data_IF_536590265471
#
_entry.id   IF_536590265471
#
_cell.length_a   1.000
_cell.length_b   1.000
_cell.length_c   1.000
_cell.angle_alpha   90.00
_cell.angle_beta   90.00
_cell.angle_gamma   90.00
#
_symmetry.space_group_name_H-M   'P 1'
#
loop_
_entity.id
_entity.type
_entity.pdbx_description
1 polymer ?
#
# COMPACT_ATOMS: atom_id res chain seq x y z
N UNK A 1 -16.32 21.74 7.16
CA UNK A 1 -16.38 21.56 8.72
C UNK A 1 -15.09 20.72 9.56
N UNK A 2 -14.91 21.76 10.52
CA UNK A 2 -13.87 21.15 11.47
C UNK A 2 -14.71 19.85 12.33
N UNK A 3 -13.56 19.02 12.71
CA UNK A 3 -13.79 18.40 13.28
C UNK A 3 -14.48 18.48 14.55
N UNK A 4 -15.69 17.38 15.46
CA UNK A 4 -16.19 17.88 16.47
C UNK A 4 -15.63 17.90 17.88
N UNK A 5 -14.46 17.51 17.37
CA UNK A 5 -13.58 17.18 18.93
C UNK A 5 -12.02 17.28 18.32
N UNK A 6 -11.69 18.67 18.64
CA UNK A 6 -10.46 18.93 18.36
C UNK A 6 -9.62 17.85 19.58
N UNK A 7 -8.20 17.67 18.60
CA UNK A 7 -6.99 17.21 19.48
C UNK A 7 -6.52 17.99 20.36
N UNK A 8 -6.54 17.89 21.55
CA UNK A 8 -5.98 18.33 22.35
C UNK A 8 -4.23 18.37 22.70
N UNK A 9 -3.72 19.10 23.57
CA UNK A 9 -2.13 18.34 23.96
C UNK A 9 -2.22 17.57 24.51
N UNK A 10 -3.27 17.45 26.03
CA UNK A 10 -3.26 16.44 26.85
C UNK A 10 -3.84 15.02 26.48
N UNK A 11 -4.53 14.96 25.24
CA UNK A 11 -4.86 13.86 24.02
C UNK A 11 -3.96 13.41 23.75
N UNK A 12 -3.08 14.47 23.13
CA UNK A 12 -1.67 13.88 22.62
C UNK A 12 -0.92 13.44 23.32
N UNK A 13 -0.53 13.54 24.58
CA UNK A 13 0.31 13.40 25.64
C UNK A 13 -0.19 11.75 25.61
N UNK A 14 -2.05 11.97 26.15
CA UNK A 14 -2.15 10.23 26.45
C UNK A 14 -1.97 9.09 25.41
N UNK A 15 -2.41 9.41 24.22
CA UNK A 15 -1.97 8.90 23.29
C UNK A 15 -0.74 8.76 22.87
N UNK A 16 0.41 9.39 23.30
CA UNK A 16 1.90 9.12 23.06
C UNK A 16 1.98 7.85 24.37
N UNK A 17 1.55 7.82 25.51
CA UNK A 17 1.93 7.41 26.60
C UNK A 17 1.46 5.74 25.98
N UNK A 18 0.09 5.90 25.63
CA UNK A 18 -0.84 4.31 25.29
C UNK A 18 0.12 3.78 23.97
N UNK A 19 0.57 4.64 23.39
CA UNK A 19 1.59 4.39 22.16
C UNK A 19 3.03 3.42 22.61
N UNK A 20 3.38 4.37 23.64
CA UNK A 20 4.88 3.70 24.19
C UNK A 20 5.03 2.19 24.76
N UNK A 21 3.58 1.82 25.21
CA UNK A 21 3.07 1.25 25.87
C UNK A 21 2.85 0.00 24.97
N UNK A 22 2.48 -0.06 23.81
CA UNK A 22 2.30 -0.87 22.70
C UNK A 22 3.66 -1.22 21.75
N UNK A 23 4.33 0.12 21.73
CA UNK A 23 5.80 0.36 20.71
C UNK A 23 6.88 -0.73 21.39
N UNK A 24 6.86 -0.26 23.03
CA UNK A 24 8.31 -0.44 23.58
C UNK A 24 8.37 -1.98 23.53
N UNK A 25 7.84 -3.19 23.50
CA UNK A 25 8.14 -5.06 23.49
C UNK A 25 9.24 -4.25 21.93
N UNK A 26 8.37 -4.15 20.61
CA UNK A 26 8.83 -4.15 19.83
C UNK A 26 10.47 -2.92 19.38
N UNK A 27 10.69 -2.11 20.25
CA UNK A 27 11.75 -1.62 20.13
C UNK A 27 13.13 -2.36 20.82
N UNK A 28 12.37 -2.78 22.42
CA UNK A 28 12.98 -4.11 22.99
C UNK A 28 13.83 -4.43 21.57
N UNK A 29 12.98 -5.67 21.04
CA UNK A 29 13.09 -6.74 20.34
C UNK A 29 13.78 -6.11 19.27
N UNK A 30 13.98 -5.16 18.46
CA UNK A 30 14.54 -4.62 17.17
C UNK A 30 15.89 -4.35 17.86
N UNK A 31 15.82 -3.49 19.18
CA UNK A 31 17.50 -3.32 19.27
C UNK A 31 18.32 -4.16 19.38
N UNK A 32 17.58 -5.36 20.46
CA UNK A 32 17.92 -6.61 20.58
C UNK A 32 18.52 -7.56 19.20
N UNK A 33 17.51 -7.78 18.32
CA UNK A 33 17.94 -8.35 16.70
C UNK A 33 18.89 -8.08 16.05
N UNK A 34 18.86 -6.11 16.51
CA UNK A 34 20.17 -5.44 15.73
C UNK A 34 21.68 -6.33 16.61
N UNK A 35 21.77 -5.85 17.64
CA UNK A 35 22.90 -7.03 18.45
C UNK A 35 22.99 -7.85 18.04
N UNK A 36 22.30 -8.97 18.20
CA UNK A 36 22.50 -10.52 18.09
C UNK A 36 23.09 -10.55 16.75
N UNK A 37 22.38 -9.59 15.68
CA UNK A 37 22.63 -10.12 13.94
C UNK A 37 24.40 -10.13 13.84
N UNK A 38 24.98 -9.11 14.80
CA UNK A 38 26.14 -8.78 14.65
C UNK A 38 27.18 -9.91 14.11
N UNK A 39 27.82 -9.97 13.50
CA UNK A 39 28.82 -11.24 13.07
C UNK A 39 29.87 -11.82 14.63
N UNK A 40 30.23 -10.76 15.68
CA UNK A 40 30.68 -10.65 16.84
C UNK A 40 30.27 -11.27 17.59
N UNK A 41 29.16 -11.29 17.83
CA UNK A 41 28.06 -12.00 18.96
C UNK A 41 27.70 -13.13 18.95
N UNK A 42 28.01 -14.38 20.05
CA UNK A 42 27.86 -15.67 19.46
C UNK A 42 27.03 -15.56 19.97
N UNK A 43 25.40 -15.82 19.45
CA UNK A 43 23.74 -15.91 20.05
C UNK A 43 23.83 -17.50 20.36
N UNK A 44 24.32 -18.51 19.54
CA UNK A 44 24.05 -19.81 20.27
C UNK A 44 24.91 -19.81 21.38
N UNK A 45 25.92 -19.44 22.04
CA UNK A 45 26.64 -19.41 23.39
C UNK A 45 25.91 -18.26 24.15
N UNK A 46 25.16 -17.74 24.22
CA UNK A 46 24.74 -17.15 25.35
C UNK A 46 23.58 -17.46 25.73
N UNK A 47 24.22 -17.41 27.76
CA UNK A 47 23.21 -18.62 28.51
C UNK A 47 21.56 -18.35 28.73
N UNK A 48 21.58 -16.86 27.85
CA UNK A 48 19.68 -16.54 28.38
C UNK A 48 19.42 -16.88 26.98
N UNK A 49 19.50 -16.94 25.78
CA UNK A 49 19.31 -17.16 24.46
C UNK A 49 17.66 -17.82 24.09
N UNK A 50 17.33 -18.63 25.53
CA UNK A 50 16.03 -18.99 25.77
C UNK A 50 15.12 -17.37 26.41
N UNK A 51 15.38 -16.45 26.47
CA UNK A 51 14.53 -15.55 27.23
C UNK A 51 14.08 -14.88 26.48
N UNK A 52 12.19 -14.73 26.79
CA UNK A 52 11.37 -13.85 26.43
C UNK A 52 11.64 -13.52 25.32
N UNK A 53 12.61 -12.22 25.85
CA UNK A 53 12.58 -10.94 24.79
C UNK A 53 13.24 -11.01 23.89
N UNK A 54 14.27 -12.77 23.75
CA UNK A 54 14.32 -12.77 22.29
C UNK A 54 13.41 -12.91 21.15
N UNK A 55 12.27 -13.13 22.22
CA UNK A 55 10.93 -13.77 20.99
C UNK A 55 10.29 -12.67 20.17
N UNK A 56 9.90 -12.94 19.37
CA UNK A 56 9.46 -11.58 18.35
C UNK A 56 8.09 -10.92 18.96
N UNK A 57 7.53 -10.22 19.19
CA UNK A 57 6.06 -9.41 20.09
C UNK A 57 5.60 -9.36 19.25
N UNK A 58 3.88 -9.44 20.16
CA UNK A 58 2.82 -9.59 19.22
C UNK A 58 2.66 -8.43 18.52
N UNK A 59 2.13 -8.73 17.26
CA UNK A 59 1.67 -7.85 16.17
C UNK A 59 0.86 -6.49 16.78
N UNK A 60 0.81 -5.32 16.55
CA UNK A 60 0.29 -4.21 17.20
C UNK A 60 -1.31 -4.22 16.13
N UNK A 61 -1.22 -4.76 15.38
CA UNK A 61 -2.11 -4.73 14.01
C UNK A 61 -1.71 -5.93 12.83
N UNK A 62 -1.97 -7.35 13.40
CA UNK A 62 -1.72 -8.44 12.58
C UNK A 62 -2.88 -8.28 11.74
N UNK A 63 -2.60 -8.08 10.51
CA UNK A 63 -3.64 -8.42 9.12
C UNK A 63 -4.29 -9.50 9.75
N UNK A 64 -5.45 -10.09 8.77
CA UNK A 64 -5.56 -11.54 9.31
C UNK A 64 -4.60 -12.28 8.06
N UNK A 65 -4.54 -13.51 8.80
CA UNK A 65 -3.29 -14.10 8.04
C UNK A 65 -3.95 -15.11 8.02
N UNK A 66 -3.63 -16.70 7.42
CA UNK A 66 -4.34 -17.78 6.86
C UNK A 66 -4.73 -18.44 5.39
N UNK A 67 -4.87 -19.80 5.06
CA UNK A 67 -5.14 -19.90 3.89
C UNK A 67 -6.24 -18.97 3.23
N UNK A 68 -7.32 -18.57 3.90
CA UNK A 68 -8.46 -17.47 3.62
C UNK A 68 -7.73 -16.35 2.93
N UNK A 69 -6.87 -15.61 3.54
CA UNK A 69 -6.15 -14.71 3.24
C UNK A 69 -4.72 -14.58 2.11
N UNK A 70 -4.90 -15.42 1.58
CA UNK A 70 -3.62 -15.53 0.48
C UNK A 70 -4.03 -14.81 -0.47
N UNK A 71 -2.78 -14.15 -0.87
CA UNK A 71 -2.89 -13.26 -2.08
C UNK A 71 -3.31 -13.92 -3.46
N UNK A 72 -4.32 -13.67 -4.28
CA UNK A 72 -4.83 -14.12 -5.67
C UNK A 72 -4.40 -13.53 -6.98
N UNK A 73 -3.74 -13.99 -7.58
CA UNK A 73 -3.16 -13.00 -8.57
C UNK A 73 -4.26 -13.96 -9.98
N UNK A 74 -4.97 -12.85 -10.70
CA UNK A 74 -5.62 -12.92 -11.76
C UNK A 74 -5.01 -12.04 -12.93
N UNK A 75 -5.51 -13.10 -14.07
CA UNK A 75 -4.47 -11.97 -15.48
C UNK A 75 -5.59 -11.34 -16.16
N UNK A 76 -5.47 -10.45 -16.15
CA UNK A 76 -6.34 -9.78 -17.07
C UNK A 76 -6.51 -9.71 -18.48
N UNK A 77 -7.52 -9.83 -19.39
CA UNK A 77 -7.07 -9.66 -21.08
C UNK A 77 -6.77 -8.58 -21.39
N UNK A 78 -5.62 -8.60 -22.45
CA UNK A 78 -4.68 -8.13 -23.29
C UNK A 78 -5.35 -6.92 -24.28
N UNK A 79 -5.74 -5.38 -23.70
CA UNK A 79 -6.32 -4.36 -24.65
C UNK A 79 -5.44 -3.71 -26.02
N UNK A 80 -6.13 -3.45 -26.74
CA UNK A 80 -5.38 -3.02 -27.86
C UNK A 80 -5.49 -1.05 -27.75
N UNK A 81 -5.76 -0.83 -26.70
CA UNK A 81 -5.60 0.44 -26.18
C UNK A 81 -4.39 1.46 -26.09
N UNK A 82 -4.34 2.49 -26.92
CA UNK A 82 -3.12 3.49 -26.25
C UNK A 82 -2.93 4.03 -24.98
N UNK A 83 -2.24 4.06 -24.19
CA UNK A 83 -2.17 4.42 -23.18
C UNK A 83 -1.35 5.62 -22.84
N UNK A 84 -0.82 6.56 -23.79
CA UNK A 84 -0.45 7.49 -23.77
C UNK A 84 -0.71 8.40 -23.69
N UNK A 85 -2.31 8.55 -23.53
CA UNK A 85 -3.23 10.06 -23.10
C UNK A 85 -4.03 9.47 -22.23
N UNK A 86 -4.64 10.65 -21.67
CA UNK A 86 -5.78 10.50 -20.45
C UNK A 86 -6.89 9.74 -20.95
N UNK A 87 -7.94 9.87 -22.08
CA UNK A 87 -8.73 9.50 -22.59
C UNK A 87 -8.13 8.07 -22.57
N UNK A 88 -7.26 7.40 -23.04
CA UNK A 88 -6.91 5.78 -23.36
C UNK A 88 -6.63 5.21 -21.97
N UNK A 89 -6.33 6.31 -20.96
CA UNK A 89 -6.10 6.01 -19.31
C UNK A 89 -7.45 5.48 -18.61
N UNK A 90 -7.89 6.08 -18.83
CA UNK A 90 -9.87 6.34 -18.93
C UNK A 90 -10.39 5.27 -18.98
N UNK A 91 -10.31 5.64 -20.35
CA UNK A 91 -11.13 3.71 -21.03
C UNK A 91 -10.75 2.50 -20.75
N UNK A 92 -9.15 2.57 -20.42
CA UNK A 92 -8.38 1.06 -19.64
C UNK A 92 -8.82 1.08 -18.33
N UNK A 93 -9.44 2.36 -17.60
CA UNK A 93 -10.17 1.95 -16.16
C UNK A 93 -11.24 1.55 -15.97
N UNK A 94 -12.02 1.96 -17.25
CA UNK A 94 -13.55 0.91 -17.53
C UNK A 94 -13.25 -0.13 -18.08
N UNK A 95 -12.58 -0.65 -18.76
CA UNK A 95 -12.45 -2.00 -19.63
C UNK A 95 -12.14 -3.24 -18.06
N UNK A 96 -10.53 -2.42 -17.50
CA UNK A 96 -10.30 -3.12 -16.33
C UNK A 96 -11.76 -3.45 -14.76
N UNK A 97 -12.58 -2.21 -14.85
CA UNK A 97 -13.37 -2.43 -14.17
C UNK A 97 -14.34 -3.29 -14.43
N UNK A 98 -14.96 -3.75 -15.86
CA UNK A 98 -15.79 -4.38 -16.68
C UNK A 98 -15.56 -6.04 -16.78
N UNK A 99 -14.04 -5.89 -16.77
CA UNK A 99 -13.66 -7.49 -16.81
C UNK A 99 -13.57 -8.28 -15.34
N UNK A 100 -13.40 -7.22 -13.94
CA UNK A 100 -13.45 -7.62 -12.55
C UNK A 100 -14.88 -7.55 -11.97
N UNK A 101 -15.77 -7.21 -13.30
CA UNK A 101 -17.54 -7.58 -12.59
C UNK A 101 -17.80 -6.14 -11.81
N UNK A 102 -16.74 -5.19 -12.15
CA UNK A 102 -17.51 -3.59 -11.07
C UNK A 102 -17.94 -2.31 -11.86
N UNK A 103 -18.43 -3.65 -13.39
CA UNK A 103 -18.39 -2.05 -14.47
C UNK A 103 -20.30 -2.04 -14.13
N UNK A 104 -21.63 -2.54 -12.95
CA UNK A 104 -22.40 -2.05 -12.77
C UNK A 104 -22.58 -1.12 -12.39
N UNK A 105 -23.46 -0.44 -11.93
CA UNK A 105 -23.76 0.74 -11.41
C UNK A 105 -23.71 0.56 -9.92
N UNK A 106 -24.37 0.12 -9.40
CA UNK A 106 -24.84 -0.66 -7.83
C UNK A 106 -23.10 -0.61 -7.22
N UNK A 107 -22.06 -1.54 -8.28
CA UNK A 107 -20.72 -1.33 -8.39
C UNK A 107 -19.99 -0.57 -8.30
N UNK A 108 -20.43 0.27 -9.34
CA UNK A 108 -19.28 2.10 -9.05
C UNK A 108 -19.99 2.08 -7.85
N UNK A 109 -20.58 2.53 -7.45
CA UNK A 109 -21.43 3.16 -6.06
C UNK A 109 -20.50 2.46 -5.08
N UNK A 110 -20.77 1.11 -4.86
CA UNK A 110 -19.34 0.69 -3.98
C UNK A 110 -18.41 0.67 -3.94
N UNK A 111 -17.33 0.87 -5.58
CA UNK A 111 -16.42 1.14 -5.65
C UNK A 111 -16.05 2.82 -5.19
N UNK A 112 -16.92 3.70 -5.81
CA UNK A 112 -16.56 5.25 -5.34
C UNK A 112 -16.46 5.37 -4.01
N UNK A 113 -16.98 4.31 -2.77
CA UNK A 113 -17.32 4.74 -1.64
C UNK A 113 -16.15 3.70 -0.68
N UNK A 114 -16.61 2.67 -0.85
CA UNK A 114 -15.36 1.54 -0.06
C UNK A 114 -14.80 0.81 -0.47
N UNK A 115 -13.76 0.92 -1.31
CA UNK A 115 -12.89 0.70 -2.24
C UNK A 115 -11.51 1.09 -2.36
N UNK A 116 -10.51 0.79 -2.14
CA UNK A 116 -9.34 1.62 -2.34
C UNK A 116 -8.49 0.37 -3.31
N UNK A 117 -8.54 1.00 -4.75
CA UNK A 117 -7.39 -0.11 -5.37
C UNK A 117 -5.89 1.03 -5.82
N UNK A 118 -4.94 -0.34 -5.53
CA UNK A 118 -3.95 0.51 -5.69
C UNK A 118 -3.56 -0.14 -7.30
N UNK A 119 -3.07 1.04 -8.03
CA UNK A 119 -2.83 0.74 -9.53
C UNK A 119 -1.29 0.86 -9.10
N UNK A 120 -0.64 0.10 -10.27
CA UNK A 120 0.86 0.12 -10.69
C UNK A 120 1.18 0.13 -11.98
N UNK A 121 1.69 1.12 -12.37
CA UNK A 121 2.27 1.20 -13.83
C UNK A 121 4.04 1.70 -13.71
N UNK A 122 3.97 2.06 -15.13
CA UNK A 122 5.23 2.84 -15.07
C UNK A 122 5.16 4.41 -15.17
N UNK A 123 5.91 5.29 -15.13
CA UNK A 123 6.16 6.61 -14.72
C UNK A 123 4.96 7.45 -15.69
N UNK A 124 5.03 6.71 -16.92
CA UNK A 124 4.15 7.57 -17.76
C UNK A 124 2.60 7.30 -17.31
N UNK A 125 2.18 6.11 -17.25
CA UNK A 125 0.84 5.88 -16.44
C UNK A 125 0.54 6.49 -15.58
N UNK A 126 1.73 6.17 -14.16
CA UNK A 126 1.18 7.01 -12.60
C UNK A 126 0.77 8.45 -12.83
N UNK A 127 1.98 9.21 -14.38
CA UNK A 127 1.38 10.68 -14.01
C UNK A 127 0.20 10.65 -15.39
N UNK A 128 -0.06 10.14 -15.66
CA UNK A 128 -1.41 10.08 -16.48
C UNK A 128 -2.60 9.81 -15.37
N UNK A 129 -2.32 9.16 -14.44
CA UNK A 129 -3.50 8.63 -13.69
C UNK A 129 -3.77 10.06 -12.45
N UNK A 130 -2.54 10.26 -12.29
CA UNK A 130 -2.78 11.85 -11.44
C UNK A 130 -3.10 13.06 -11.90
N UNK A 131 -3.02 12.88 -12.87
CA UNK A 131 -3.29 13.77 -13.93
C UNK A 131 -5.40 14.11 -14.00
N UNK A 132 -5.48 12.54 -14.54
CA UNK A 132 -7.08 12.38 -14.36
C UNK A 132 -7.53 12.64 -13.15
N UNK A 133 -6.91 12.14 -11.90
CA UNK A 133 -7.54 12.40 -11.27
C UNK A 133 -7.70 13.87 -10.50
N UNK A 134 -6.83 15.22 -10.95
CA UNK A 134 -7.03 16.16 -10.92
C UNK A 134 -7.67 16.88 -11.79
N UNK A 135 -8.37 15.85 -12.74
CA UNK A 135 -9.52 17.06 -13.84
C UNK A 135 -11.04 16.67 -13.45
N UNK A 136 -10.67 15.85 -12.97
CA UNK A 136 -11.83 14.73 -12.26
C UNK A 136 -12.08 15.06 -11.24
N UNK A 137 -11.47 16.23 -10.55
CA UNK A 137 -11.35 16.38 -8.46
C UNK A 137 -13.14 17.20 -8.42
N UNK A 138 -13.55 17.55 -9.32
CA UNK A 138 -15.01 18.66 -9.27
C UNK A 138 -16.31 17.72 -9.86
N UNK A 139 -16.19 16.25 -10.07
CA UNK A 139 -17.11 15.66 -10.20
C UNK A 139 -18.37 15.08 -9.41
N UNK A 140 -19.71 14.66 -9.59
CA UNK A 140 -20.18 14.80 -8.73
C UNK A 140 -20.51 13.53 -7.81
N UNK A 141 -19.68 12.86 -8.02
CA UNK A 141 -19.22 11.41 -7.24
C UNK A 141 -17.58 10.85 -7.22
N UNK A 142 -17.76 10.34 -5.80
CA UNK A 142 -16.37 9.91 -5.68
C UNK A 142 -16.16 8.74 -6.36
N UNK A 143 -16.71 7.87 -7.34
CA UNK A 143 -16.61 6.99 -8.32
C UNK A 143 -15.66 8.31 -9.51
N UNK A 144 -16.49 9.02 -9.86
CA UNK A 144 -15.69 9.44 -11.25
C UNK A 144 -15.04 10.80 -10.66
N UNK A 145 -14.78 10.81 -9.30
CA UNK A 145 -13.56 12.00 -9.38
C UNK A 145 -12.34 10.91 -9.03
N UNK A 146 -12.91 9.49 -9.01
CA UNK A 146 -11.47 8.50 -8.83
C UNK A 146 -11.05 8.23 -7.53
N UNK A 147 -11.93 8.75 -6.53
CA UNK A 147 -11.48 8.55 -5.26
C UNK A 147 -10.73 7.71 -4.66
N UNK A 148 -11.41 6.02 -5.89
CA UNK A 148 -10.99 5.15 -5.06
C UNK A 148 -9.56 3.93 -5.76
N UNK A 149 -8.62 5.13 -6.48
CA UNK A 149 -7.48 5.13 -7.09
C UNK A 149 -6.29 5.47 -6.99
N UNK A 150 -5.60 4.32 -6.17
CA UNK A 150 -4.23 4.86 -5.74
C UNK A 150 -3.22 4.90 -6.89
N UNK A 151 -2.58 5.81 -7.58
CA UNK A 151 -1.70 5.03 -9.04
C UNK A 151 -0.18 5.34 -7.79
N UNK A 152 0.79 3.93 -7.96
CA UNK A 152 1.71 4.00 -7.30
C UNK A 152 3.01 3.71 -8.67
N UNK A 153 3.93 3.81 -8.41
CA UNK A 153 5.40 3.33 -9.23
C UNK A 153 5.66 2.36 -9.43
N UNK A 154 5.73 1.76 -10.69
CA UNK A 154 6.17 0.21 -10.31
C UNK A 154 7.79 -0.03 -10.13
N UNK A 155 8.63 -0.04 -9.13
CA UNK A 155 9.86 -0.18 -9.17
C UNK A 155 10.38 -1.21 -9.82
N UNK A 156 9.57 -2.54 -10.23
CA UNK A 156 9.55 -3.45 -11.31
C UNK A 156 9.97 -2.65 -12.93
N UNK A 157 9.18 -1.59 -13.25
CA UNK A 157 9.28 -1.20 -14.63
C UNK A 157 11.01 -0.29 -14.07
N UNK A 158 11.77 0.02 -13.27
CA UNK A 158 12.66 0.67 -12.70
C UNK A 158 13.73 -0.10 -13.15
N UNK A 159 13.55 -0.96 -12.86
CA UNK A 159 14.68 -1.95 -12.45
C UNK A 159 14.97 -2.81 -14.34
N UNK A 160 13.85 -3.26 -14.89
CA UNK A 160 13.61 -3.30 -15.84
C UNK A 160 14.88 -2.68 -17.24
N UNK A 161 14.03 -1.15 -16.70
CA UNK A 161 14.63 0.09 -17.60
C UNK A 161 16.23 -0.08 -17.26
N UNK A 162 16.78 0.21 -16.04
CA UNK A 162 17.67 0.19 -15.71
C UNK A 162 18.86 -1.30 -16.06
N UNK A 163 18.15 -2.35 -15.79
CA UNK A 163 19.33 -3.52 -16.71
C UNK A 163 19.34 -3.06 -18.18
N UNK A 164 18.43 -2.79 -18.67
CA UNK A 164 18.48 -2.68 -20.37
C UNK A 164 19.30 -1.46 -20.73
N UNK A 165 19.51 -0.50 -19.80
CA UNK A 165 20.32 0.20 -19.90
C UNK A 165 22.19 0.44 -19.73
N UNK A 166 22.20 -1.09 -18.74
CA UNK A 166 23.66 -0.98 -18.60
C UNK A 166 24.05 -2.38 -19.75
N UNK A 167 22.71 -3.12 -20.43
CA UNK A 167 22.91 -4.16 -21.81
C UNK A 167 23.32 -3.22 -22.77
N UNK A 168 23.31 -2.31 -23.18
CA UNK A 168 22.88 -0.97 -24.12
C UNK A 168 24.36 -0.25 -23.92
N UNK A 169 25.36 -0.21 -22.84
CA UNK A 169 26.58 0.43 -22.99
C UNK A 169 27.53 -0.84 -23.55
#
# INVERSE_FOLDING_TARGET
>A
MGGKTPITFQKIIGLEREAVQRCHPHFVWHVLQALIQTPEFNFAMYPSQNDPAFMPPKPTHELPCGQDYVTKQYLLETQQVEEASYDGNLKLLGIWQDQLGLGSCAEKVVTGTNRVMVFVGDQLTVECMRGLYKLCCEDHNGHYCLDWLVPIFGWFHLLMAFANSLHKQ
#
